data_IF_469755004285
#
_entry.id   IF_469755004285
#
_cell.length_a   1.000
_cell.length_b   1.000
_cell.length_c   1.000
_cell.angle_alpha   90.00
_cell.angle_beta   90.00
_cell.angle_gamma   90.00
#
_symmetry.space_group_name_H-M   'P 1'
#
loop_
_entity.id
_entity.type
_entity.pdbx_description
1 polymer ?
#
# COMPACT_ATOMS: atom_id res chain seq x y z
N UNK A 1 18.82 5.66 75.31
CA UNK A 1 17.78 4.33 74.89
C UNK A 1 17.18 5.05 73.75
N UNK A 2 17.92 3.64 72.88
CA UNK A 2 17.93 3.73 71.59
C UNK A 2 17.19 4.21 70.23
N UNK A 3 18.23 4.17 69.74
CA UNK A 3 17.70 4.13 67.73
C UNK A 3 16.92 2.97 67.24
N UNK A 4 16.44 2.82 65.92
CA UNK A 4 16.18 3.98 64.86
C UNK A 4 14.64 3.26 64.21
N UNK A 5 14.50 3.62 62.76
CA UNK A 5 13.85 3.25 61.84
C UNK A 5 13.55 4.08 60.72
N UNK A 6 14.02 4.04 58.95
CA UNK A 6 13.02 4.02 57.86
C UNK A 6 12.20 4.39 57.38
N UNK A 7 11.70 5.78 56.76
CA UNK A 7 10.95 5.19 55.50
C UNK A 7 11.46 6.06 54.47
N UNK A 8 12.07 5.57 53.24
CA UNK A 8 11.71 6.13 51.92
C UNK A 8 10.38 6.12 51.88
N UNK A 9 10.16 6.68 50.52
CA UNK A 9 9.82 6.66 49.45
C UNK A 9 9.34 7.59 48.87
N UNK A 10 10.02 7.89 47.27
CA UNK A 10 9.42 8.11 45.98
C UNK A 10 8.28 9.09 45.69
N UNK A 11 8.92 10.33 45.24
CA UNK A 11 7.86 11.00 44.23
C UNK A 11 9.04 11.30 43.34
N UNK A 12 9.42 9.95 42.65
CA UNK A 12 10.47 10.36 40.98
C UNK A 12 9.09 10.48 40.39
N UNK A 13 8.45 11.99 39.88
CA UNK A 13 7.05 11.96 38.96
C UNK A 13 8.10 11.72 37.78
N UNK A 14 8.40 10.30 37.34
CA UNK A 14 8.91 10.70 35.95
C UNK A 14 7.50 10.60 35.12
N UNK A 15 7.29 11.75 34.31
CA UNK A 15 6.81 12.04 33.31
C UNK A 15 7.24 11.13 31.92
N UNK A 16 6.55 10.16 32.28
CA UNK A 16 7.05 9.23 30.85
C UNK A 16 5.68 9.97 30.18
N UNK A 17 6.46 10.81 28.83
CA UNK A 17 5.85 11.52 27.76
C UNK A 17 5.86 10.08 26.71
N UNK A 18 4.67 9.49 26.90
CA UNK A 18 4.16 8.71 26.14
C UNK A 18 3.75 9.08 24.57
N UNK A 19 4.77 8.96 23.87
CA UNK A 19 4.38 9.22 22.25
C UNK A 19 3.53 8.15 22.16
N UNK A 20 1.85 8.33 22.39
CA UNK A 20 0.85 8.01 22.50
C UNK A 20 0.92 8.05 20.94
N UNK A 21 1.39 7.24 20.10
CA UNK A 21 0.77 7.19 18.66
C UNK A 21 -0.54 7.10 18.28
N UNK A 22 -1.49 7.81 18.06
CA UNK A 22 -2.86 7.87 17.96
C UNK A 22 -3.00 6.45 17.10
N UNK A 23 -4.05 5.09 17.64
CA UNK A 23 -4.04 4.34 17.14
C UNK A 23 -4.75 4.62 15.77
N UNK A 24 -4.20 4.72 14.21
CA UNK A 24 -4.86 4.52 13.35
C UNK A 24 -5.76 3.66 12.32
N UNK A 25 -5.22 3.16 11.21
CA UNK A 25 -5.42 1.28 11.58
C UNK A 25 -5.14 0.46 12.19
N UNK A 26 -4.07 0.33 13.31
CA UNK A 26 -4.09 -0.23 14.11
C UNK A 26 -5.08 -0.37 15.35
N UNK A 27 -5.78 -1.35 15.68
CA UNK A 27 -6.55 -1.96 16.62
C UNK A 27 -6.03 -2.95 17.34
N UNK A 28 -6.99 -3.66 18.70
CA UNK A 28 -6.98 -4.66 19.20
C UNK A 28 -7.44 -5.59 18.75
N UNK A 29 -8.74 -4.80 18.22
CA UNK A 29 -10.13 -5.80 17.83
C UNK A 29 -10.50 -5.47 16.60
N UNK A 30 -10.99 -6.13 15.79
CA UNK A 30 -11.44 -6.74 14.23
C UNK A 30 -12.24 -7.46 14.19
N UNK A 31 -13.50 -7.07 13.24
CA UNK A 31 -14.08 -7.56 12.83
C UNK A 31 -13.85 -8.14 11.58
N UNK A 32 -13.43 -9.44 11.38
CA UNK A 32 -12.84 -10.23 10.27
C UNK A 32 -13.94 -10.45 9.22
N UNK A 33 -13.78 -9.91 7.71
CA UNK A 33 -13.83 -10.59 6.36
C UNK A 33 -13.16 -11.50 6.16
N UNK A 34 -13.96 -12.67 5.46
CA UNK A 34 -12.97 -13.85 5.12
C UNK A 34 -13.48 -13.99 3.07
N UNK A 35 -13.23 -13.77 2.37
CA UNK A 35 -13.33 -14.09 0.94
C UNK A 35 -12.99 -15.31 0.72
N UNK A 36 -13.98 -16.10 0.72
CA UNK A 36 -13.46 -17.18 0.22
C UNK A 36 -13.62 -17.37 -0.98
N UNK A 37 -14.04 -16.46 -2.02
CA UNK A 37 -14.34 -16.68 -3.66
C UNK A 37 -12.63 -16.43 -3.77
N UNK A 38 -12.49 -16.99 -5.29
CA UNK A 38 -11.04 -17.02 -6.31
C UNK A 38 -11.71 -15.53 -6.87
N UNK A 39 -10.40 -14.81 -6.36
CA UNK A 39 -10.70 -13.06 -7.15
C UNK A 39 -10.58 -13.41 -9.21
N UNK A 40 -11.82 -12.64 -9.47
CA UNK A 40 -11.27 -12.47 -10.90
C UNK A 40 -9.86 -12.27 -11.67
N UNK A 41 -9.35 -13.22 -12.15
CA UNK A 41 -8.04 -13.12 -13.04
C UNK A 41 -7.70 -11.77 -12.78
N UNK A 42 -6.29 -11.91 -12.31
CA UNK A 42 -5.38 -10.64 -11.95
C UNK A 42 -5.30 -9.83 -13.26
N UNK A 43 -5.51 -9.15 -13.83
CA UNK A 43 -5.61 -8.24 -15.19
C UNK A 43 -4.27 -7.56 -14.60
N UNK A 44 -3.25 -7.75 -14.47
CA UNK A 44 -2.21 -6.53 -14.55
C UNK A 44 -2.19 -5.77 -16.16
N UNK A 45 -2.12 -4.26 -16.12
CA UNK A 45 -1.61 -3.83 -17.48
C UNK A 45 -0.07 -4.04 -17.44
N UNK A 46 0.54 -4.68 -18.89
CA UNK A 46 1.51 -4.33 -19.25
C UNK A 46 2.48 -3.58 -19.12
N UNK A 47 1.91 -1.77 -18.97
CA UNK A 47 2.92 -0.56 -18.66
C UNK A 47 2.66 -0.82 -16.54
N UNK A 48 1.94 -1.24 -16.22
CA UNK A 48 2.24 -1.28 -15.07
C UNK A 48 3.24 -2.84 -14.28
N UNK A 49 2.86 -3.76 -15.36
CA UNK A 49 3.82 -4.62 -15.21
C UNK A 49 5.16 -4.64 -15.05
N UNK A 50 5.61 -3.52 -16.38
CA UNK A 50 6.85 -3.13 -16.55
C UNK A 50 7.57 -2.43 -15.22
N UNK A 51 6.66 -2.03 -14.63
CA UNK A 51 6.88 -1.23 -13.77
C UNK A 51 7.26 -1.72 -12.68
N UNK A 52 5.97 -3.03 -12.24
CA UNK A 52 6.54 -3.67 -10.86
C UNK A 52 7.90 -4.81 -11.22
N UNK A 53 7.99 -4.75 -12.23
CA UNK A 53 9.29 -5.89 -12.71
C UNK A 53 10.38 -5.16 -12.26
N UNK A 54 11.13 -6.05 -11.35
CA UNK A 54 12.16 -5.96 -10.80
C UNK A 54 13.51 -6.11 -11.81
N UNK A 55 13.73 -5.00 -12.58
CA UNK A 55 14.80 -5.62 -13.76
C UNK A 55 16.24 -5.89 -13.18
N UNK A 56 16.77 -6.78 -13.40
CA UNK A 56 18.04 -6.67 -12.18
C UNK A 56 19.42 -5.82 -12.29
N UNK A 57 19.43 -5.08 -11.35
CA UNK A 57 20.71 -4.03 -11.10
C UNK A 57 21.71 -5.21 -12.36
N UNK A 58 22.08 -5.03 -13.27
CA UNK A 58 23.33 -4.79 -13.80
C UNK A 58 24.42 -3.95 -13.27
N UNK A 59 25.23 -4.42 -12.66
CA UNK A 59 26.20 -3.31 -12.27
C UNK A 59 26.36 -2.70 -10.77
N UNK A 60 26.91 -3.60 -10.27
CA UNK A 60 27.31 -3.20 -8.57
C UNK A 60 29.00 -3.96 -8.58
N UNK A 61 29.94 -4.23 -9.02
CA UNK A 61 30.92 -4.69 -8.68
C UNK A 61 32.17 -3.81 -9.67
N UNK A 62 33.03 -3.17 -8.91
CA UNK A 62 34.41 -3.00 -9.02
C UNK A 62 34.20 -1.60 -10.00
N UNK A 63 35.73 -0.74 -9.91
CA UNK A 63 36.34 -0.16 -9.10
C UNK A 63 37.34 1.07 -9.58
N UNK A 64 37.99 1.81 -9.03
CA UNK A 64 38.96 2.61 -9.41
C UNK A 64 39.96 1.94 -10.21
N UNK A 65 40.23 2.84 -11.73
CA UNK A 65 41.59 3.47 -11.72
C UNK A 65 41.45 4.09 -13.28
N UNK A 66 42.51 5.19 -13.83
CA UNK A 66 42.97 6.36 -14.23
C UNK A 66 43.33 5.53 -15.55
N UNK A 67 43.24 6.87 -16.88
CA UNK A 67 44.41 7.23 -17.79
C UNK A 67 43.44 6.57 -19.07
N UNK A 68 43.03 7.67 -19.87
CA UNK A 68 43.87 7.88 -20.86
C UNK A 68 44.29 6.95 -22.16
N UNK A 69 43.79 7.93 -23.85
CA UNK A 69 43.74 7.07 -24.89
C UNK A 69 42.73 7.07 -25.82
N UNK A 70 43.21 7.82 -27.32
CA UNK A 70 42.03 7.88 -28.00
C UNK A 70 41.87 6.84 -29.01
N UNK A 71 41.00 6.71 -29.94
CA UNK A 71 41.06 6.30 -31.07
C UNK A 71 40.05 4.89 -31.52
N UNK A 72 39.54 5.03 -32.92
CA UNK A 72 39.06 3.53 -33.36
C UNK A 72 37.76 3.36 -33.26
N UNK A 73 37.23 3.32 -34.66
CA UNK A 73 36.34 2.75 -35.46
C UNK A 73 35.99 1.16 -35.32
N UNK A 74 34.93 0.61 -35.00
CA UNK A 74 35.03 -1.06 -35.13
C UNK A 74 33.34 -1.41 -34.73
N UNK A 75 32.60 -1.52 -35.77
CA UNK A 75 30.95 -2.11 -36.03
C UNK A 75 31.12 -3.93 -35.42
N UNK A 76 30.23 -3.87 -34.78
CA UNK A 76 30.39 -5.53 -34.31
C UNK A 76 28.31 -5.46 -33.66
N UNK A 77 27.45 -6.10 -34.59
CA UNK A 77 26.68 -6.26 -33.66
C UNK A 77 26.93 -7.20 -32.82
N UNK A 78 26.70 -7.31 -31.75
CA UNK A 78 26.56 -8.42 -30.82
C UNK A 78 25.52 -8.19 -29.89
N UNK A 79 24.39 -9.17 -30.49
CA UNK A 79 23.39 -9.66 -29.76
C UNK A 79 23.40 -10.68 -28.61
N UNK A 80 23.93 -9.69 -27.42
CA UNK A 80 23.64 -10.68 -26.28
C UNK A 80 22.45 -10.31 -25.61
N UNK A 81 21.72 -11.82 -25.55
CA UNK A 81 20.52 -12.54 -25.59
C UNK A 81 21.26 -11.77 -24.00
N UNK A 82 19.77 -10.74 -23.37
CA UNK A 82 19.97 -11.19 -21.93
C UNK A 82 19.04 -12.49 -21.60
N UNK A 83 19.79 -12.94 -20.95
CA UNK A 83 18.80 -14.32 -20.41
C UNK A 83 18.53 -13.07 -19.24
N UNK A 84 17.23 -12.96 -18.97
CA UNK A 84 15.97 -12.33 -17.86
C UNK A 84 15.92 -13.84 -17.30
N UNK A 85 16.96 -13.88 -16.47
CA UNK A 85 16.18 -15.57 -15.66
C UNK A 85 14.54 -15.14 -15.45
N UNK A 86 13.87 -16.53 -15.15
CA UNK A 86 12.69 -16.30 -15.48
C UNK A 86 11.86 -16.47 -13.97
N UNK A 87 11.87 -15.32 -13.71
CA UNK A 87 11.38 -14.91 -11.67
C UNK A 87 10.67 -15.97 -11.62
N UNK A 88 9.84 -16.57 -10.57
CA UNK A 88 8.55 -17.47 -10.53
C UNK A 88 7.64 -16.39 -9.84
N UNK A 89 6.57 -16.29 -10.28
CA UNK A 89 5.70 -15.33 -10.09
C UNK A 89 4.37 -16.32 -8.68
N UNK A 90 4.52 -15.51 -7.78
CA UNK A 90 3.57 -16.01 -6.87
C UNK A 90 2.41 -15.08 -6.43
N UNK A 91 1.21 -15.65 -6.31
CA UNK A 91 -0.19 -14.75 -5.76
C UNK A 91 -0.32 -15.21 -4.31
N UNK A 92 -0.02 -13.95 -3.46
CA UNK A 92 -0.06 -13.80 -2.51
C UNK A 92 -1.32 -13.25 -1.30
N UNK A 93 -1.67 -13.63 -0.32
CA UNK A 93 -2.40 -13.37 0.54
C UNK A 93 -2.22 -11.73 0.59
N UNK A 94 -3.23 -10.69 1.12
CA UNK A 94 -2.59 -9.32 1.68
C UNK A 94 -4.26 -9.39 2.48
N UNK A 95 -4.00 -8.58 3.60
CA UNK A 95 -4.63 -7.94 4.15
C UNK A 95 -4.95 -6.73 4.37
N UNK A 96 -6.73 -5.82 4.33
CA UNK A 96 -7.03 -4.70 4.51
C UNK A 96 -7.67 -4.27 5.66
N UNK A 97 -7.73 -3.52 6.18
CA UNK A 97 -8.25 -2.65 7.20
C UNK A 97 -8.92 -0.99 6.62
N UNK A 98 -10.10 -1.28 7.33
CA UNK A 98 -11.05 -0.24 7.31
C UNK A 98 -11.19 0.02 9.05
N UNK A 99 -10.83 1.46 9.79
CA UNK A 99 -10.82 1.61 10.98
C UNK A 99 -11.41 3.27 11.17
N UNK A 100 -12.76 3.32 11.74
CA UNK A 100 -13.07 4.71 11.95
C UNK A 100 -12.44 5.53 12.79
N UNK A 101 -12.14 6.78 11.78
CA UNK A 101 -11.33 8.17 12.81
C UNK A 101 -12.50 8.69 13.27
N UNK A 102 -13.84 8.54 12.65
CA UNK A 102 -14.72 9.63 13.23
C UNK A 102 -15.96 8.39 13.84
N UNK A 103 -16.51 7.97 14.91
CA UNK A 103 -17.77 7.16 15.04
C UNK A 103 -18.66 7.53 14.12
N UNK A 104 -19.19 5.82 13.96
CA UNK A 104 -20.29 5.43 12.92
C UNK A 104 -19.79 5.66 11.27
N UNK A 105 -18.83 5.68 10.89
CA UNK A 105 -18.36 5.99 8.84
C UNK A 105 -18.47 5.01 9.04
N UNK A 106 -17.94 4.21 9.19
CA UNK A 106 -17.88 2.28 9.13
C UNK A 106 -19.63 1.87 9.76
N UNK A 107 -19.94 1.06 8.84
CA UNK A 107 -20.86 0.11 10.02
C UNK A 107 -20.89 -0.60 11.00
N UNK A 108 -19.04 -1.30 11.03
CA UNK A 108 -18.52 -1.63 11.93
C UNK A 108 -17.49 -0.62 12.27
N UNK A 109 -16.75 -0.58 13.65
CA UNK A 109 -15.91 0.39 14.07
C UNK A 109 -14.86 0.07 13.56
N UNK A 110 -14.47 -1.48 13.31
CA UNK A 110 -13.18 -2.15 13.01
C UNK A 110 -13.04 -2.87 11.91
N UNK A 111 -12.74 -2.88 10.63
CA UNK A 111 -13.16 -4.52 10.03
C UNK A 111 -11.35 -4.55 9.19
N UNK A 112 -11.09 -5.98 9.33
CA UNK A 112 -10.34 -6.76 8.73
C UNK A 112 -10.59 -7.58 7.44
N UNK A 113 -10.11 -6.97 6.13
CA UNK A 113 -10.37 -7.82 5.33
C UNK A 113 -9.35 -9.18 4.93
N UNK A 114 -9.79 -10.34 4.79
CA UNK A 114 -8.70 -11.15 4.52
C UNK A 114 -8.57 -11.89 2.89
N UNK A 115 -7.69 -11.33 1.97
CA UNK A 115 -7.90 -11.15 0.77
C UNK A 115 -6.68 -12.45 0.34
N UNK A 116 -7.13 -13.54 0.35
CA UNK A 116 -6.05 -14.85 -0.24
C UNK A 116 -5.99 -14.80 -1.88
N UNK A 117 -4.91 -15.54 -2.00
CA UNK A 117 -4.66 -16.08 -3.74
C UNK A 117 -4.63 -14.66 -4.00
N UNK A 118 -3.72 -13.56 -4.26
CA UNK A 118 -3.42 -12.60 -4.85
C UNK A 118 -4.40 -11.88 -5.01
N UNK A 119 -5.04 -11.29 -3.92
CA UNK A 119 -6.44 -9.84 -3.30
C UNK A 119 -7.24 -10.26 -3.83
N UNK A 120 -7.79 -9.29 -4.05
CA UNK A 120 -9.83 -8.92 -4.52
C UNK A 120 -9.99 -7.96 -4.39
N UNK A 121 -11.34 -7.80 -4.92
CA UNK A 121 -12.41 -6.48 -4.79
C UNK A 121 -12.67 -5.74 -3.16
N UNK A 122 -13.27 -4.76 -2.70
CA UNK A 122 -14.02 -4.24 -2.07
C UNK A 122 -14.73 -3.75 -2.36
N UNK A 123 -16.25 -3.90 -2.19
CA UNK A 123 -17.23 -2.76 -2.26
C UNK A 123 -17.32 -1.83 -1.32
N UNK A 124 -16.91 -0.12 -1.59
CA UNK A 124 -17.27 0.15 -0.03
C UNK A 124 -18.50 0.97 0.34
N UNK A 125 -19.59 0.59 -0.80
CA UNK A 125 -21.07 0.54 0.01
C UNK A 125 -21.08 -0.27 0.45
N UNK A 126 -20.87 -1.46 0.54
CA UNK A 126 -20.85 -2.64 1.92
C UNK A 126 -21.04 -2.27 3.31
N UNK A 127 -19.88 -1.86 3.45
CA UNK A 127 -19.08 -1.45 4.56
C UNK A 127 -19.19 0.13 5.20
N UNK A 128 -19.38 0.95 4.58
CA UNK A 128 -19.55 2.36 4.85
C UNK A 128 -21.30 3.17 5.01
N UNK A 129 -21.56 4.07 6.01
CA UNK A 129 -22.59 4.39 6.38
C UNK A 129 -22.89 6.04 5.38
N UNK A 130 -23.80 6.09 5.72
CA UNK A 130 -24.68 7.69 5.25
C UNK A 130 -24.12 8.79 5.93
N UNK A 131 -23.04 8.59 6.47
CA UNK A 131 -22.23 9.91 7.56
C UNK A 131 -20.94 10.77 7.02
N UNK A 132 -20.71 11.94 7.02
CA UNK A 132 -19.72 12.63 6.86
C UNK A 132 -18.70 12.59 7.82
N UNK A 133 -17.29 12.28 7.38
CA UNK A 133 -16.08 12.18 8.54
C UNK A 133 -14.96 11.53 7.81
N UNK A 134 -14.05 10.86 8.13
CA UNK A 134 -13.27 10.06 8.26
C UNK A 134 -12.60 8.91 8.88
N UNK A 135 -11.97 7.87 8.35
CA UNK A 135 -11.33 6.94 8.29
C UNK A 135 -10.34 6.37 7.54
N UNK A 136 -9.60 5.67 8.33
CA UNK A 136 -7.95 5.03 8.13
C UNK A 136 -8.23 3.81 7.08
N UNK A 137 -7.48 3.65 6.24
CA UNK A 137 -7.45 2.28 5.18
C UNK A 137 -6.16 2.11 5.78
N UNK A 138 -5.09 0.92 6.24
CA UNK A 138 -4.78 -0.21 6.34
C UNK A 138 -4.31 -1.00 5.67
N UNK A 139 -2.87 -1.32 5.28
CA UNK A 139 -2.77 -2.94 4.41
C UNK A 139 -1.54 -3.58 5.18
N UNK A 140 -1.79 -5.02 5.27
CA UNK A 140 -0.44 -5.76 5.65
C UNK A 140 -0.22 -6.45 4.26
N UNK A 141 0.81 -6.79 3.58
CA UNK A 141 1.26 -7.51 3.17
C UNK A 141 2.53 -8.36 3.28
N UNK A 142 1.99 -8.99 4.01
CA UNK A 142 3.30 -10.05 4.68
C UNK A 142 4.45 -10.60 3.83
N UNK A 143 4.38 -10.30 2.63
CA UNK A 143 5.89 -10.75 1.18
C UNK A 143 6.52 -9.44 1.44
N UNK A 144 5.91 -8.40 2.26
CA UNK A 144 6.93 -7.12 2.24
C UNK A 144 8.35 -7.46 3.30
N UNK A 145 7.93 -8.33 4.37
CA UNK A 145 8.45 -8.49 4.70
C UNK A 145 10.04 -9.28 4.28
N UNK A 146 11.16 -9.11 4.92
CA UNK A 146 12.54 -9.98 4.34
C UNK A 146 12.21 -9.74 2.77
N UNK A 147 11.61 -8.92 2.15
CA UNK A 147 11.51 -8.59 0.79
C UNK A 147 13.31 -7.90 0.33
N UNK A 148 14.07 -8.07 -0.79
CA UNK A 148 14.80 -7.74 -1.05
C UNK A 148 14.35 -5.99 -1.90
N UNK A 149 13.38 -6.26 -2.75
CA UNK A 149 13.02 -5.32 -3.07
C UNK A 149 11.55 -5.12 -2.68
N UNK A 150 10.86 -4.25 -2.71
CA UNK A 150 9.14 -3.73 -2.66
C UNK A 150 8.29 -2.98 -3.78
N UNK A 151 7.52 -3.21 -3.77
CA UNK A 151 6.78 -1.38 -4.87
C UNK A 151 5.10 -1.84 -5.09
N UNK A 152 4.65 -0.47 -4.83
CA UNK A 152 3.17 -0.81 -4.16
C UNK A 152 2.75 0.16 -5.33
N UNK A 153 1.98 0.03 -6.54
CA UNK A 153 1.68 0.98 -7.88
C UNK A 153 -0.06 1.02 -7.37
N UNK A 154 -0.21 2.36 -8.10
CA UNK A 154 -1.88 2.30 -7.46
C UNK A 154 -2.45 2.95 -9.40
N UNK A 155 -3.72 2.26 -9.57
CA UNK A 155 -4.11 2.36 -10.70
C UNK A 155 -5.57 2.93 -10.61
N UNK A 156 -5.52 4.38 -10.78
CA UNK A 156 -6.80 5.14 -10.33
C UNK A 156 -7.75 4.72 -11.44
N UNK A 157 -8.87 4.06 -11.26
CA UNK A 157 -10.55 4.62 -11.78
C UNK A 157 -11.46 5.10 -11.45
N UNK A 158 -11.06 5.96 -10.45
CA UNK A 158 -12.07 7.24 -10.31
C UNK A 158 -11.47 8.71 -11.51
N UNK A 159 -12.27 9.36 -10.96
CA UNK A 159 -12.63 10.77 -11.61
C UNK A 159 -11.70 11.49 -10.98
N UNK A 160 -10.90 12.34 -11.02
CA UNK A 160 -10.12 13.64 -10.74
C UNK A 160 -11.44 14.55 -10.43
N UNK A 161 -11.82 14.79 -9.28
CA UNK A 161 -12.60 16.17 -8.67
C UNK A 161 -12.16 17.02 -8.45
N UNK A 162 -12.21 18.46 -8.72
CA UNK A 162 -12.34 19.70 -8.17
C UNK A 162 -13.39 20.06 -7.23
N UNK A 163 -13.17 20.35 -5.53
CA UNK A 163 -13.97 20.30 -4.52
C UNK A 163 -13.37 21.78 -3.43
N UNK A 164 -14.04 22.64 -4.01
CA UNK A 164 -13.57 24.01 -3.66
C UNK A 164 -12.41 24.32 -4.18
N UNK A 165 -11.48 24.85 -3.07
CA UNK A 165 -10.16 24.91 -4.01
C UNK A 165 -8.91 23.84 -4.47
N UNK A 166 -9.44 22.65 -3.70
CA UNK A 166 -8.58 21.45 -3.78
C UNK A 166 -9.42 20.51 -5.13
N UNK A 167 -7.68 19.90 -5.52
CA UNK A 167 -7.99 18.15 -6.39
C UNK A 167 -7.81 17.33 -5.73
N UNK A 168 -8.81 16.24 -6.10
CA UNK A 168 -9.04 14.68 -5.25
C UNK A 168 -8.91 13.83 -6.43
N UNK A 169 -7.88 12.57 -6.34
CA UNK A 169 -8.14 11.84 -7.46
C UNK A 169 -6.99 12.17 -8.37
N UNK A 170 -6.40 11.23 -8.78
CA UNK A 170 -5.27 11.01 -10.09
C UNK A 170 -6.09 11.28 -11.12
N UNK A 171 -7.18 10.69 -11.64
CA UNK A 171 -7.81 10.34 -12.40
C UNK A 171 -7.88 9.04 -13.12
N UNK A 172 -8.73 9.37 -14.27
CA UNK A 172 -8.91 7.97 -15.15
C UNK A 172 -7.38 6.89 -15.50
N UNK A 173 -7.52 5.93 -15.39
CA UNK A 173 -6.32 5.27 -15.61
C UNK A 173 -4.81 5.55 -15.82
N UNK A 174 -4.78 6.53 -14.22
CA UNK A 174 -3.21 7.14 -14.45
C UNK A 174 -2.82 5.78 -13.26
N UNK A 175 -1.80 5.07 -14.06
CA UNK A 175 -0.72 4.75 -13.06
C UNK A 175 0.46 5.39 -12.13
N UNK A 176 0.03 5.26 -11.05
CA UNK A 176 0.91 5.91 -9.95
C UNK A 176 2.31 4.99 -9.20
N UNK A 177 3.51 5.41 -9.43
CA UNK A 177 4.12 4.45 -8.05
C UNK A 177 4.13 5.25 -6.85
N UNK A 178 3.58 4.88 -5.86
CA UNK A 178 2.93 5.22 -4.46
C UNK A 178 3.80 4.24 -3.24
N UNK A 179 5.11 4.07 -3.38
CA UNK A 179 5.67 2.76 -2.82
C UNK A 179 6.06 3.89 -1.67
N UNK A 180 7.08 4.60 -1.72
CA UNK A 180 7.28 5.75 -0.87
C UNK A 180 6.29 6.00 0.26
N UNK A 181 5.43 6.77 -0.69
CA UNK A 181 4.12 7.35 0.48
C UNK A 181 3.18 6.18 0.91
N UNK A 182 3.07 5.14 0.18
CA UNK A 182 2.29 4.32 0.77
C UNK A 182 3.08 3.53 2.14
N UNK A 183 4.54 3.09 2.14
CA UNK A 183 5.62 3.03 3.07
C UNK A 183 5.39 4.09 4.87
N UNK A 184 5.45 5.26 4.10
CA UNK A 184 5.70 6.52 5.20
C UNK A 184 4.15 6.12 5.68
N UNK A 185 3.01 5.92 5.16
CA UNK A 185 1.18 6.07 5.31
C UNK A 185 1.20 4.72 6.47
N UNK A 186 1.73 3.30 5.78
CA UNK A 186 1.37 2.16 6.76
C UNK A 186 2.31 1.96 8.11
N UNK A 187 3.34 3.31 8.19
CA UNK A 187 4.24 3.06 9.27
C UNK A 187 3.57 3.93 10.25
N UNK A 188 2.80 5.02 9.87
CA UNK A 188 1.70 5.74 11.00
C UNK A 188 0.27 5.27 10.98
N UNK A 189 -0.30 6.48 10.65
CA UNK A 189 -2.23 5.83 11.25
C UNK A 189 -2.71 5.20 9.66
N UNK A 190 -2.34 5.12 8.82
CA UNK A 190 -2.72 4.42 7.45
C UNK A 190 -2.76 5.18 6.47
N UNK A 191 -3.58 5.52 5.47
CA UNK A 191 -4.14 6.07 4.67
C UNK A 191 -5.44 6.87 5.77
N UNK A 192 -5.55 7.80 5.61
CA UNK A 192 -6.29 8.99 6.13
C UNK A 192 -7.28 8.98 4.85
N UNK A 193 -8.64 9.03 5.14
CA UNK A 193 -9.33 9.41 3.77
C UNK A 193 -10.65 9.90 4.77
N UNK A 194 -11.69 10.18 3.68
CA UNK A 194 -12.80 11.15 3.92
C UNK A 194 -13.93 11.30 3.18
N UNK A 195 -14.94 10.56 4.41
CA UNK A 195 -16.65 10.67 3.37
C UNK A 195 -17.12 11.93 2.95
N UNK A 196 -16.53 12.71 3.35
CA UNK A 196 -17.84 14.38 2.59
C UNK A 196 -17.50 14.91 1.17
N UNK A 197 -18.76 14.32 0.66
CA UNK A 197 -18.66 14.72 -0.74
C UNK A 197 -18.13 13.35 -1.59
N UNK A 198 -17.99 12.50 -0.68
CA UNK A 198 -17.98 11.41 -1.61
C UNK A 198 -16.38 11.07 -1.79
N UNK A 199 -15.22 12.13 -0.87
CA UNK A 199 -13.63 12.54 -1.78
C UNK A 199 -13.51 11.17 -1.39
N UNK A 200 -13.75 9.92 -0.08
CA UNK A 200 -12.92 9.00 -0.42
C UNK A 200 -13.19 7.99 -1.84
N UNK A 201 -13.94 7.70 -2.57
CA UNK A 201 -14.38 7.56 -3.89
C UNK A 201 -13.33 7.38 -5.14
N UNK A 202 -13.35 9.32 -4.81
CA UNK A 202 -11.77 9.75 -6.06
C UNK A 202 -10.39 9.61 -5.24
N UNK A 203 -10.43 9.33 -4.21
CA UNK A 203 -8.90 8.22 -3.76
C UNK A 203 -8.63 7.54 -3.68
N UNK A 204 -9.66 6.36 -3.15
CA UNK A 204 -9.03 5.49 -3.53
C UNK A 204 -9.48 4.10 -4.33
N UNK A 205 -10.82 4.57 -5.00
CA UNK A 205 -11.58 3.96 -6.35
C UNK A 205 -10.13 3.78 -7.48
N UNK A 206 -9.73 2.68 -7.63
CA UNK A 206 -8.94 1.99 -8.06
C UNK A 206 -8.16 0.58 -7.95
N UNK A 207 -7.12 0.51 -8.33
CA UNK A 207 -6.33 -0.75 -7.97
C UNK A 207 -4.96 -0.78 -7.86
N UNK A 208 -4.80 -1.06 -6.11
CA UNK A 208 -3.52 -0.98 -5.57
C UNK A 208 -2.84 -2.83 -5.87
N UNK A 209 -1.91 -2.24 -6.72
CA UNK A 209 -0.74 -3.34 -7.15
C UNK A 209 0.32 -3.72 -5.88
N UNK A 210 0.50 -4.91 -5.43
CA UNK A 210 1.90 -5.21 -4.74
C UNK A 210 2.74 -6.05 -5.35
N UNK A 211 3.93 -5.88 -4.74
CA UNK A 211 5.16 -6.67 -5.64
C UNK A 211 6.23 -6.42 -4.55
N UNK A 212 6.57 -7.78 -4.06
CA UNK A 212 7.95 -8.15 -3.12
C UNK A 212 8.59 -9.43 -4.04
N UNK A 213 9.83 -9.04 -4.00
CA UNK A 213 11.02 -9.96 -4.27
C UNK A 213 12.02 -10.45 -3.74
N UNK A 214 12.00 -11.80 -3.56
CA UNK A 214 12.40 -12.45 -2.32
C UNK A 214 12.94 -13.67 -3.21
N UNK A 215 14.36 -13.30 -3.40
CA UNK A 215 15.32 -14.53 -4.35
C UNK A 215 14.76 -14.16 -5.28
N UNK A 216 14.60 -15.72 -6.21
CA UNK A 216 14.41 -15.84 -7.32
C UNK A 216 12.64 -15.86 -7.42
N UNK A 217 11.70 -15.25 -6.66
CA UNK A 217 10.09 -14.81 -6.38
C UNK A 217 9.98 -13.99 -6.61
N UNK A 218 8.68 -13.51 -7.58
CA UNK A 218 7.84 -12.28 -6.96
C UNK A 218 6.59 -12.88 -6.27
N UNK A 219 6.31 -12.31 -5.43
CA UNK A 219 4.84 -11.82 -4.64
C UNK A 219 4.35 -11.27 -5.28
N UNK A 220 3.26 -11.74 -5.48
CA UNK A 220 2.42 -10.22 -5.97
C UNK A 220 0.84 -10.26 -5.54
N UNK A 221 0.31 -9.06 -5.16
CA UNK A 221 -1.48 -8.89 -4.99
C UNK A 221 -1.53 -7.77 -5.72
N UNK A 222 -3.19 -7.38 -5.40
CA UNK A 222 -4.15 -6.56 -5.85
C UNK A 222 -5.18 -6.25 -5.13
N UNK A 223 -5.14 -5.22 -4.41
CA UNK A 223 -6.45 -4.40 -3.99
C UNK A 223 -7.41 -3.44 -4.72
N UNK A 224 -8.61 -3.99 -5.18
CA UNK A 224 -9.10 -3.03 -5.85
C UNK A 224 -10.21 -2.23 -5.15
N UNK A 225 -10.87 -1.03 -4.97
CA UNK A 225 -11.79 -0.49 -3.91
C UNK A 225 -12.75 0.19 -5.12
N UNK A 226 -14.12 -0.58 -4.74
CA UNK A 226 -15.35 -0.31 -5.69
C UNK A 226 -16.43 0.52 -4.75
N UNK A 227 -17.23 1.41 -6.15
CA UNK A 227 -18.64 1.93 -5.20
C UNK A 227 -19.63 1.85 -6.16
N UNK A 228 -20.67 1.05 -6.19
CA UNK A 228 -21.80 0.31 -7.04
C UNK A 228 -22.41 1.25 -6.93
N UNK A 229 -23.00 2.01 -6.04
CA UNK A 229 -23.59 3.18 -5.61
C UNK A 229 -23.13 4.37 -6.40
N UNK A 230 -22.23 5.04 -7.05
CA UNK A 230 -21.47 5.64 -7.00
C UNK A 230 -20.49 5.75 -8.33
N UNK A 231 -21.35 4.86 -9.27
CA UNK A 231 -20.22 4.06 -10.59
C UNK A 231 -20.26 5.78 -11.45
N UNK A 232 -20.88 6.93 -11.40
CA UNK A 232 -20.62 8.08 -11.93
C UNK A 232 -19.47 9.22 -11.51
N UNK A 233 -18.96 8.29 -10.47
CA UNK A 233 -17.57 8.99 -9.93
C UNK A 233 -16.22 8.04 -10.11
N UNK A 234 -16.62 6.88 -10.74
CA UNK A 234 -15.96 6.04 -11.93
C UNK A 234 -15.89 6.46 -13.31
N UNK A 235 -14.46 6.16 -13.80
CA UNK A 235 -14.41 6.27 -15.39
C UNK A 235 -15.38 4.91 -15.73
N UNK A 236 -15.53 5.60 -17.13
CA UNK A 236 -16.24 3.97 -17.97
C UNK A 236 -14.63 2.95 -17.87
N UNK A 237 -14.98 1.54 -18.11
CA UNK A 237 -13.92 1.04 -18.20
C UNK A 237 -13.50 1.04 -19.63
N UNK A 238 -12.15 1.19 -19.69
CA UNK A 238 -11.30 1.23 -20.94
C UNK A 238 -11.71 0.42 -22.30
#
# INVERSE_FOLDING_TARGET
>A
MNQPFVLFILSALVFVSGCTKTPGYHREEYKTIKFEDVPPDLKIPTKAWDMLSFKAIEGAHGEHAAAGGEGGHGGGEGEGKKESGNKEIVFADVSVFLVDKNPGILKDEALKFELPRGGGEIDLSQYLNNRQGSFYVGFEFPSFTEAKQSKVLFISHARKRKLGESVYGAGCNQILDITTKFNLAMQGEGLKVNTTRERHISVLGGTFLFSAEKGDTIYVAQVSFVDPEHTNLFCEAP
#
